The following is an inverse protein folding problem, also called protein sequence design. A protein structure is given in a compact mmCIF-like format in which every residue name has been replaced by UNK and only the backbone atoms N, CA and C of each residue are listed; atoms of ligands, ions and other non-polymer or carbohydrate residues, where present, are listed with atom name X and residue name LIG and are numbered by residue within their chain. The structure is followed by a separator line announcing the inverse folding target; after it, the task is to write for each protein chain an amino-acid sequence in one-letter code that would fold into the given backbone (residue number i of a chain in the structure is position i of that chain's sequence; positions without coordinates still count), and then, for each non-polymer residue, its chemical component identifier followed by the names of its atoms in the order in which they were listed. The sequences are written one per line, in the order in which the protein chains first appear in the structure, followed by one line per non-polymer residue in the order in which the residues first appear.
data_IF_389761740737
#
_entry.id   IF_389761740737
#
_cell.length_a   1.000
_cell.length_b   1.000
_cell.length_c   1.000
_cell.angle_alpha   90.00
_cell.angle_beta   90.00
_cell.angle_gamma   90.00
#
_symmetry.space_group_name_H-M   'P 1'
#
loop_
_entity.id
_entity.type
_entity.pdbx_description
1 polymer ?
#
# COMPACT_ATOMS: atom_id res chain seq x y z
N UNK A 1 -4.39 -34.36 3.63
CA UNK A 1 -2.99 -33.69 3.85
C UNK A 1 -1.93 -33.70 2.71
N UNK A 2 -1.70 -34.68 1.46
CA UNK A 2 -1.01 -35.15 0.54
C UNK A 2 -1.35 -34.28 -0.83
N UNK A 3 -3.47 -33.99 -0.64
CA UNK A 3 -3.75 -33.27 -1.76
C UNK A 3 -3.38 -31.94 -1.96
N UNK A 4 -4.02 -31.19 -0.62
CA UNK A 4 -3.45 -29.71 -1.27
C UNK A 4 -2.39 -29.34 -1.66
N UNK A 5 -1.36 -29.88 -0.92
CA UNK A 5 0.01 -29.53 -1.94
C UNK A 5 0.08 -29.58 -3.44
N UNK A 6 -0.20 -31.00 -4.25
CA UNK A 6 0.02 -30.51 -5.16
C UNK A 6 -1.40 -29.75 -6.25
N UNK A 7 -2.03 -29.40 -5.33
CA UNK A 7 -3.29 -28.44 -5.90
C UNK A 7 -2.50 -26.25 -5.63
N UNK A 8 -1.91 -26.57 -4.60
CA UNK A 8 -1.34 -25.65 -4.45
C UNK A 8 -0.33 -25.22 -5.59
N UNK A 9 0.75 -26.35 -5.42
CA UNK A 9 2.17 -26.38 -6.27
C UNK A 9 1.51 -25.83 -7.91
N UNK A 10 0.33 -26.55 -8.53
CA UNK A 10 -0.65 -26.17 -9.56
C UNK A 10 -0.87 -24.56 -9.79
N UNK A 11 -1.42 -23.83 -9.14
CA UNK A 11 -1.74 -22.49 -8.70
C UNK A 11 -0.81 -21.70 -9.11
N UNK A 12 0.72 -21.87 -8.11
CA UNK A 12 1.72 -21.50 -8.09
C UNK A 12 2.59 -20.98 -9.33
N UNK A 13 2.32 -21.65 -10.72
CA UNK A 13 2.87 -21.63 -11.61
C UNK A 13 2.05 -21.04 -12.89
N UNK A 14 0.94 -20.62 -12.59
CA UNK A 14 0.08 -20.00 -13.65
C UNK A 14 -0.74 -18.84 -12.91
N UNK A 15 -0.64 -18.32 -11.46
CA UNK A 15 -0.69 -16.99 -11.03
C UNK A 15 0.17 -16.78 -9.81
N UNK A 16 1.58 -16.65 -10.72
CA UNK A 16 2.04 -16.05 -9.57
C UNK A 16 1.86 -14.80 -9.00
N UNK A 17 2.19 -14.84 -7.28
CA UNK A 17 1.18 -13.62 -6.35
C UNK A 17 2.05 -12.34 -6.97
N UNK A 18 1.22 -11.39 -6.77
CA UNK A 18 2.03 -9.71 -6.65
C UNK A 18 2.85 -9.85 -6.00
N UNK A 19 2.89 -10.64 -5.19
CA UNK A 19 4.83 -10.63 -4.04
C UNK A 19 5.84 -11.27 -4.66
N UNK A 20 5.91 -12.06 -5.37
CA UNK A 20 7.11 -12.73 -6.29
C UNK A 20 7.60 -11.59 -7.31
N UNK A 21 6.61 -10.90 -8.15
CA UNK A 21 7.12 -10.14 -8.88
C UNK A 21 7.46 -8.68 -8.72
N UNK A 22 7.72 -8.53 -7.35
CA UNK A 22 8.17 -6.95 -6.39
C UNK A 22 9.85 -7.30 -6.82
N UNK A 23 10.66 -8.56 -6.37
CA UNK A 23 11.92 -8.31 -6.04
C UNK A 23 12.56 -8.25 -7.91
N UNK A 24 11.83 -8.83 -8.82
CA UNK A 24 12.52 -8.85 -10.09
C UNK A 24 12.36 -7.63 -10.70
N UNK A 25 11.08 -6.42 -10.75
CA UNK A 25 11.07 -5.25 -10.88
C UNK A 25 12.21 -4.06 -9.96
N UNK A 26 12.34 -4.14 -8.72
CA UNK A 26 13.62 -3.91 -8.40
C UNK A 26 14.89 -4.22 -9.08
N UNK A 27 15.07 -6.11 -9.39
CA UNK A 27 16.69 -5.55 -9.66
C UNK A 27 16.91 -5.40 -11.00
N UNK A 28 15.66 -5.14 -12.55
CA UNK A 28 15.43 -4.32 -12.92
C UNK A 28 16.01 -3.37 -13.10
N UNK A 29 14.84 -2.62 -12.25
CA UNK A 29 15.14 -1.03 -12.59
C UNK A 29 16.20 -0.51 -11.81
N UNK A 30 16.94 -0.59 -10.53
CA UNK A 30 18.33 -0.14 -9.95
C UNK A 30 19.54 -0.26 -10.63
N UNK A 31 19.58 -1.32 -11.33
CA UNK A 31 20.82 -0.49 -12.69
C UNK A 31 20.71 0.07 -13.65
N UNK A 32 19.17 0.81 -13.79
CA UNK A 32 18.76 1.77 -14.79
C UNK A 32 18.75 3.08 -14.17
N UNK A 33 18.51 2.93 -12.56
CA UNK A 33 18.43 4.32 -11.87
C UNK A 33 19.92 4.64 -11.91
N UNK A 34 20.90 3.75 -11.84
CA UNK A 34 22.72 3.94 -11.53
C UNK A 34 22.98 4.56 -12.99
N UNK A 35 22.73 3.89 -13.90
CA UNK A 35 22.86 4.17 -15.48
C UNK A 35 22.89 5.96 -15.83
N UNK A 36 21.46 6.11 -15.13
CA UNK A 36 21.03 7.57 -15.63
C UNK A 36 21.66 8.33 -14.86
N UNK A 37 21.86 8.05 -13.74
CA UNK A 37 22.38 9.34 -12.58
C UNK A 37 21.74 10.14 -12.30
N UNK A 38 20.21 9.76 -12.09
CA UNK A 38 18.81 10.20 -11.57
C UNK A 38 19.58 10.08 -9.75
N UNK A 39 19.90 9.38 -8.96
CA UNK A 39 20.54 9.27 -8.15
C UNK A 39 21.11 10.69 -7.68
N UNK A 40 22.32 11.07 -8.27
CA UNK A 40 23.22 12.33 -8.29
C UNK A 40 22.47 13.59 -8.42
N UNK A 41 21.40 13.87 -9.43
CA UNK A 41 20.54 15.16 -9.60
C UNK A 41 19.53 15.63 -8.38
N UNK A 42 19.10 13.70 -7.75
CA UNK A 42 18.85 13.96 -6.20
C UNK A 42 19.00 14.01 -5.03
N UNK A 43 20.54 13.89 -5.21
CA UNK A 43 21.52 14.35 -4.15
C UNK A 43 22.14 16.04 -4.29
N UNK A 44 22.11 16.40 -5.27
CA UNK A 44 22.29 17.61 -5.80
C UNK A 44 20.87 18.47 -5.53
N UNK A 45 19.87 18.20 -5.59
CA UNK A 45 18.55 18.71 -5.12
C UNK A 45 18.32 18.98 -3.75
N UNK A 46 18.70 17.91 -3.07
CA UNK A 46 18.40 17.95 -1.70
C UNK A 46 19.39 18.75 -1.15
N UNK A 47 20.80 18.77 -1.12
CA UNK A 47 21.96 19.88 -1.19
C UNK A 47 20.90 21.85 -0.92
N UNK A 48 20.07 21.41 -2.66
CA UNK A 48 19.92 22.71 -2.76
C UNK A 48 18.73 23.23 -1.99
N UNK A 49 17.54 21.85 -1.20
CA UNK A 49 16.54 22.24 -0.43
C UNK A 49 16.36 21.82 0.62
N UNK A 50 17.33 21.68 1.81
CA UNK A 50 17.51 21.01 2.64
C UNK A 50 16.11 20.70 3.61
N UNK A 51 14.87 21.56 3.33
CA UNK A 51 13.72 21.41 3.91
C UNK A 51 12.97 20.27 3.17
N UNK A 52 13.28 19.66 2.51
CA UNK A 52 12.51 18.42 2.00
C UNK A 52 13.20 16.86 2.49
N UNK A 53 14.10 17.59 3.33
CA UNK A 53 14.48 15.92 4.30
C UNK A 53 14.19 15.95 5.57
N UNK A 54 13.57 16.94 6.10
CA UNK A 54 12.54 16.82 6.98
C UNK A 54 11.23 16.08 6.60
N UNK A 55 10.56 16.61 5.46
CA UNK A 55 9.34 16.12 4.81
C UNK A 55 9.58 14.60 4.69
N UNK A 56 11.04 14.19 3.94
CA UNK A 56 10.80 12.65 3.98
C UNK A 56 10.84 12.23 4.73
N UNK A 57 12.21 12.11 6.28
CA UNK A 57 12.22 11.91 7.37
C UNK A 57 11.18 11.43 8.23
N UNK A 58 9.74 12.47 7.76
CA UNK A 58 8.59 12.64 8.62
C UNK A 58 8.06 11.54 7.56
N UNK A 59 7.85 12.05 6.67
CA UNK A 59 7.32 10.26 5.92
C UNK A 59 7.45 9.27 6.10
N UNK A 60 8.86 9.06 5.93
CA UNK A 60 9.73 7.71 6.71
C UNK A 60 8.95 6.96 7.94
N UNK A 61 9.04 8.07 8.93
CA UNK A 61 8.48 8.05 10.36
C UNK A 61 7.50 7.57 10.59
N UNK A 62 6.28 8.51 9.86
CA UNK A 62 5.00 8.23 9.76
C UNK A 62 4.58 6.98 8.93
N UNK A 63 5.25 6.43 8.14
CA UNK A 63 5.38 4.70 7.31
C UNK A 63 5.90 3.87 8.33
N UNK A 64 6.97 4.12 8.86
CA UNK A 64 7.01 2.95 9.86
C UNK A 64 6.52 2.87 11.36
N UNK A 65 5.61 4.14 11.56
CA UNK A 65 4.68 4.00 12.48
C UNK A 65 3.02 3.36 12.26
N UNK A 66 2.97 3.33 11.33
CA UNK A 66 1.48 3.31 10.54
C UNK A 66 2.08 1.30 10.01
N UNK A 67 3.06 1.40 9.82
CA UNK A 67 3.70 -0.49 9.51
C UNK A 67 3.71 -1.41 11.35
N UNK A 68 4.19 -0.34 12.05
CA UNK A 68 4.64 -1.30 12.87
C UNK A 68 2.65 -1.06 13.84
N UNK A 69 2.02 -0.16 13.89
CA UNK A 69 0.35 -0.21 14.33
C UNK A 69 -0.23 -1.58 13.49
N UNK A 70 -0.18 -1.38 12.38
CA UNK A 70 -0.36 -2.60 11.78
C UNK A 70 -0.46 -3.90 12.12
N UNK A 71 1.08 -4.25 12.10
CA UNK A 71 1.80 -5.48 13.05
C UNK A 71 1.15 -5.52 14.39
N UNK A 72 1.46 -4.67 15.18
CA UNK A 72 0.94 -4.32 16.45
C UNK A 72 -0.92 -5.49 16.42
N UNK A 73 -1.37 -4.62 15.76
CA UNK A 73 -2.62 -5.37 15.79
C UNK A 73 -2.91 -6.79 15.05
N UNK A 74 -2.37 -6.82 14.40
CA UNK A 74 -2.84 -8.45 13.97
C UNK A 74 -2.15 -8.96 14.81
N UNK A 75 -1.08 -9.08 15.53
CA UNK A 75 -0.30 -9.91 16.86
C UNK A 75 -1.11 -9.70 17.81
N UNK A 76 -2.26 -8.92 18.57
CA UNK A 76 -3.08 -8.73 19.56
C UNK A 76 -4.33 -9.50 18.96
N UNK A 77 -4.87 -9.10 17.91
CA UNK A 77 -6.28 -9.21 17.82
C UNK A 77 -6.65 -9.75 16.45
N UNK A 78 -5.56 -10.69 15.69
CA UNK A 78 -5.95 -11.13 14.71
C UNK A 78 -5.29 -10.22 13.07
N UNK A 79 -5.68 -11.26 12.44
CA UNK A 79 -5.51 -10.32 10.52
C UNK A 79 -6.91 -9.88 10.57
N UNK A 80 -8.17 -10.29 10.96
CA UNK A 80 -9.29 -9.96 10.79
C UNK A 80 -9.55 -8.56 11.36
N UNK A 81 -9.09 -8.28 12.27
CA UNK A 81 -9.57 -7.01 12.64
C UNK A 81 -8.38 -5.69 12.19
N UNK A 82 -7.39 -6.23 11.85
CA UNK A 82 -6.72 -5.64 11.01
C UNK A 82 -7.12 -5.17 9.70
N UNK A 83 -7.80 -6.24 9.05
CA UNK A 83 -8.31 -6.00 7.77
C UNK A 83 -9.77 -5.03 7.85
N UNK A 84 -10.28 -4.80 9.16
CA UNK A 84 -11.56 -4.30 9.46
C UNK A 84 -10.98 -3.08 9.16
N UNK A 85 -10.02 -2.74 10.28
CA UNK A 85 -9.46 -1.13 9.97
C UNK A 85 -9.12 -0.07 9.02
N UNK A 86 -8.27 -1.67 8.07
CA UNK A 86 -8.02 -0.78 7.08
C UNK A 86 -8.69 -0.70 6.11
N UNK A 87 -9.72 -1.26 5.75
CA UNK A 87 -10.94 -1.22 5.29
C UNK A 87 -11.76 0.19 5.23
N UNK A 88 -11.90 0.23 6.93
CA UNK A 88 -12.61 1.60 7.36
C UNK A 88 -11.60 2.68 7.41
N UNK A 89 -10.39 2.88 7.27
CA UNK A 89 -9.92 3.96 6.84
C UNK A 89 -9.68 4.60 5.31
N UNK A 90 -9.68 3.41 4.66
CA UNK A 90 -9.83 3.46 3.16
C UNK A 90 -11.40 4.55 3.27
N UNK A 91 -11.77 3.52 3.38
CA UNK A 91 -13.57 3.99 3.08
C UNK A 91 -13.47 5.79 3.70
N UNK A 92 -13.14 6.22 5.24
CA UNK A 92 -13.27 7.65 5.24
C UNK A 92 -12.55 8.58 4.53
N UNK A 93 -11.12 8.29 3.99
CA UNK A 93 -10.77 8.44 2.77
C UNK A 93 -11.46 8.94 1.37
N UNK A 94 -12.11 8.14 0.99
CA UNK A 94 -13.30 7.73 0.09
C UNK A 94 -14.74 9.19 0.16
N UNK A 95 -15.00 8.75 1.12
CA UNK A 95 -15.98 9.53 1.73
C UNK A 95 -15.56 11.17 2.42
N UNK A 96 -14.19 11.01 2.69
CA UNK A 96 -13.79 12.85 2.96
C UNK A 96 -13.45 13.61 1.49
N UNK A 97 -12.90 12.89 0.50
CA UNK A 97 -12.60 12.95 -0.76
C UNK A 97 -14.08 13.26 -1.58
N UNK A 98 -14.95 12.99 -1.58
CA UNK A 98 -16.49 13.14 -2.04
C UNK A 98 -17.50 14.17 -1.52
N UNK A 99 -17.10 14.67 -0.09
CA UNK A 99 -17.22 15.72 0.61
C UNK A 99 -17.05 16.96 0.14
N UNK A 100 -15.16 17.00 0.15
CA UNK A 100 -14.24 18.00 -0.11
C UNK A 100 -14.58 18.46 -1.83
N UNK A 101 -14.60 17.56 -2.59
CA UNK A 101 -14.35 17.80 -3.87
C UNK A 101 -15.92 17.97 -4.83
N UNK A 102 -17.00 17.98 -3.89
CA UNK A 102 -18.52 17.43 -4.41
C UNK A 102 -18.92 17.18 -5.78
N UNK A 103 -18.46 16.29 -6.34
CA UNK A 103 -18.94 15.50 -7.36
C UNK A 103 -19.92 14.92 -7.25
N UNK A 104 -20.39 14.89 -8.05
CA UNK A 104 -22.06 13.48 -7.77
C UNK A 104 -22.21 12.20 -7.80
N UNK A 105 -21.76 11.37 -6.64
CA UNK A 105 -21.84 9.97 -6.67
C UNK A 105 -23.01 9.65 -7.27
N UNK A 106 -22.82 8.72 -8.01
CA UNK A 106 -24.21 7.60 -8.74
C UNK A 106 -24.40 7.14 -7.78
N UNK A 107 -26.27 7.26 -7.22
CA UNK A 107 -26.85 6.20 -6.65
C UNK A 107 -26.38 4.95 -6.14
N UNK A 108 -26.12 4.04 -7.46
CA UNK A 108 -25.33 2.89 -6.69
C UNK A 108 -24.08 3.00 -6.46
N UNK A 109 -23.47 3.66 -6.19
CA UNK A 109 -22.24 3.89 -5.16
C UNK A 109 -22.32 4.38 -3.97
N UNK A 110 -23.53 5.37 -3.80
CA UNK A 110 -24.18 5.49 -1.87
C UNK A 110 -24.73 4.06 -1.79
N UNK A 111 -25.39 3.25 -2.31
CA UNK A 111 -25.92 1.87 -2.25
C UNK A 111 -24.41 0.64 -1.82
N UNK A 112 -23.71 0.75 -2.90
CA UNK A 112 -22.58 0.13 -1.67
C UNK A 112 -21.69 0.29 -1.05
N UNK A 113 -21.58 1.56 -0.74
CA UNK A 113 -21.10 2.28 0.38
C UNK A 113 -22.06 1.57 1.50
N UNK A 114 -23.08 2.21 1.99
CA UNK A 114 -23.96 1.42 2.85
C UNK A 114 -23.82 -0.31 3.09
N UNK A 115 -24.04 -0.58 2.20
CA UNK A 115 -23.55 -1.92 2.00
C UNK A 115 -22.13 -2.65 2.87
N UNK A 116 -20.99 -2.26 2.38
CA UNK A 116 -19.94 -1.84 3.00
C UNK A 116 -20.09 -2.44 4.50
N UNK A 117 -21.15 -1.08 5.00
CA UNK A 117 -20.86 -0.72 6.34
C UNK A 117 -22.07 -2.04 7.33
N UNK A 118 -23.10 -2.52 6.70
CA UNK A 118 -23.68 -3.39 7.32
C UNK A 118 -23.27 -4.69 6.76
N UNK A 119 -22.05 -5.24 6.69
CA UNK A 119 -21.87 -6.42 6.69
C UNK A 119 -20.24 -6.21 7.32
#
# INVERSE_FOLDING_TARGET
VRQTAVTAHRHWLLGLPWSSWWPLLILISLPGILFTGELWEFLAFMERYPSIIYNILLFGLTSALGQSFIFMTVVYFGPLTCSIITTTRKFFTILASVILFANPISPMQWVGTVLVFLG
#
